data_IF_652804713291
#
_entry.id   IF_652804713291
#
_cell.length_a   1.000
_cell.length_b   1.000
_cell.length_c   1.000
_cell.angle_alpha   90.00
_cell.angle_beta   90.00
_cell.angle_gamma   90.00
#
_symmetry.space_group_name_H-M   'P 1'
#
loop_
_entity.id
_entity.type
_entity.pdbx_description
1 polymer ?
#
# COMPACT_ATOMS: atom_id res chain seq x y z
N UNK A 1 -45.32 3.82 16.94
CA UNK A 1 -44.57 2.71 16.88
C UNK A 1 -43.58 3.13 15.39
N UNK A 2 -42.35 3.51 16.10
CA UNK A 2 -41.32 3.97 14.94
C UNK A 2 -40.76 2.75 14.49
N UNK A 3 -40.61 2.23 13.28
CA UNK A 3 -40.02 1.43 12.89
C UNK A 3 -38.21 1.68 12.65
N UNK A 4 -37.29 1.07 12.98
CA UNK A 4 -36.26 1.09 13.16
C UNK A 4 -36.15 0.97 11.50
N UNK A 5 -34.66 1.56 11.05
CA UNK A 5 -34.64 1.67 9.36
C UNK A 5 -32.94 1.05 9.80
N UNK A 6 -32.76 -0.19 9.84
CA UNK A 6 -31.65 -0.91 9.97
C UNK A 6 -30.48 -1.07 8.73
N UNK A 7 -29.66 0.23 8.56
CA UNK A 7 -28.38 -0.47 8.03
C UNK A 7 -27.97 -1.10 7.30
N UNK A 8 -28.35 -2.10 6.39
CA UNK A 8 -27.74 -3.84 6.12
C UNK A 8 -26.11 -2.49 5.41
N UNK A 9 -25.32 -3.01 6.59
CA UNK A 9 -23.90 -2.62 5.72
C UNK A 9 -23.55 -4.15 4.90
N UNK A 10 -23.62 -4.27 3.76
CA UNK A 10 -23.27 -5.04 2.83
C UNK A 10 -21.72 -5.27 2.60
N UNK A 11 -21.44 -6.54 3.50
CA UNK A 11 -19.69 -6.93 3.32
C UNK A 11 -20.22 -7.09 2.21
N UNK A 12 -19.20 -6.27 1.43
CA UNK A 12 -18.50 -5.97 0.43
C UNK A 12 -17.91 -7.67 -0.17
N UNK A 13 -17.95 -8.56 -0.14
CA UNK A 13 -17.26 -9.74 -0.91
C UNK A 13 -16.11 -9.29 -1.52
N UNK A 14 -15.01 -8.94 -0.56
CA UNK A 14 -13.57 -8.34 -1.61
C UNK A 14 -13.55 -9.53 -2.85
N UNK A 15 -13.73 -8.70 -4.13
CA UNK A 15 -13.71 -9.37 -5.31
C UNK A 15 -12.41 -9.71 -5.11
N UNK A 16 -11.77 -11.33 -5.61
CA UNK A 16 -10.01 -11.38 -5.89
C UNK A 16 -9.68 -10.06 -7.15
N UNK A 17 -8.83 -9.79 -6.17
CA UNK A 17 -7.74 -8.64 -7.40
C UNK A 17 -7.33 -8.88 -8.43
N UNK A 18 -8.09 -8.86 -9.60
CA UNK A 18 -7.49 -8.76 -11.15
C UNK A 18 -6.15 -8.77 -10.70
N UNK A 19 -5.33 -9.46 -11.96
CA UNK A 19 -3.95 -9.66 -12.06
C UNK A 19 -3.88 -8.43 -13.06
N UNK A 20 -2.64 -7.63 -12.52
CA UNK A 20 -2.13 -6.40 -13.36
C UNK A 20 -1.71 -6.73 -14.69
N UNK A 21 -1.94 -5.88 -15.94
CA UNK A 21 -1.46 -6.24 -17.22
C UNK A 21 -0.05 -5.42 -17.09
N UNK A 22 1.35 -5.84 -17.52
CA UNK A 22 2.28 -5.33 -17.43
C UNK A 22 2.65 -4.58 -18.65
N UNK A 23 2.23 -4.85 -19.68
CA UNK A 23 2.41 -4.42 -20.93
C UNK A 23 1.52 -3.16 -21.10
N UNK A 24 0.52 -2.77 -20.69
CA UNK A 24 -0.71 -2.43 -20.69
C UNK A 24 -0.52 -1.19 -19.26
N UNK A 25 0.12 -1.02 -18.51
CA UNK A 25 -0.30 -0.56 -17.38
C UNK A 25 0.92 0.06 -17.20
N UNK A 26 1.35 1.54 -16.72
CA UNK A 26 2.87 1.94 -16.54
C UNK A 26 3.27 2.05 -14.96
N UNK A 27 3.99 1.11 -14.39
CA UNK A 27 4.37 1.10 -13.60
C UNK A 27 4.68 1.96 -12.38
N UNK A 28 4.30 2.52 -11.32
CA UNK A 28 5.28 3.05 -10.58
C UNK A 28 6.26 2.71 -10.00
N UNK A 29 6.89 3.94 -9.01
CA UNK A 29 8.44 4.07 -8.52
C UNK A 29 7.57 4.19 -7.00
N UNK A 30 8.03 2.83 -6.29
CA UNK A 30 8.09 2.06 -5.31
C UNK A 30 9.33 2.54 -4.44
N UNK A 31 9.05 3.80 -3.63
CA UNK A 31 10.54 4.19 -2.33
C UNK A 31 11.04 2.96 -1.27
N UNK A 32 11.74 2.45 -0.96
CA UNK A 32 11.61 1.57 0.06
C UNK A 32 12.87 2.04 0.82
N UNK A 33 12.44 1.98 2.20
CA UNK A 33 13.75 2.83 3.38
C UNK A 33 14.00 1.47 4.21
N UNK A 34 15.05 0.74 3.95
CA UNK A 34 15.64 -0.34 4.39
C UNK A 34 16.61 -0.06 5.49
N UNK A 35 16.11 -0.24 6.78
CA UNK A 35 16.45 -0.16 8.23
C UNK A 35 17.12 -1.87 9.23
N UNK A 36 18.11 -1.45 9.53
CA UNK A 36 18.24 -2.81 10.36
C UNK A 36 18.14 -2.97 11.83
N UNK A 37 17.68 -3.73 12.47
CA UNK A 37 16.88 -4.33 13.84
C UNK A 37 15.63 -3.44 14.00
N UNK A 38 15.10 -2.08 13.66
CA UNK A 38 14.01 -1.58 13.43
C UNK A 38 13.24 -1.15 12.83
N UNK A 39 12.14 -0.09 12.83
CA UNK A 39 11.87 0.86 11.73
C UNK A 39 12.58 2.20 12.04
N UNK A 40 12.99 2.82 10.62
CA UNK A 40 12.68 4.27 10.74
C UNK A 40 12.39 4.87 12.11
N UNK A 41 12.49 6.37 12.29
CA UNK A 41 11.63 6.59 13.41
C UNK A 41 11.01 7.50 12.29
N UNK A 42 9.89 7.91 12.89
CA UNK A 42 8.61 9.02 11.71
C UNK A 42 9.00 10.46 11.76
N UNK A 43 10.14 10.87 12.64
CA UNK A 43 10.83 12.21 12.77
C UNK A 43 11.95 12.11 11.55
N UNK A 44 12.54 11.43 11.10
CA UNK A 44 13.47 11.53 10.06
C UNK A 44 12.49 11.38 8.43
N UNK A 45 11.54 11.60 8.67
CA UNK A 45 10.40 11.90 6.88
C UNK A 45 10.01 13.18 7.37
N UNK A 46 10.00 13.72 8.44
CA UNK A 46 9.45 15.58 8.55
C UNK A 46 10.77 15.94 7.49
N UNK A 47 9.68 16.98 6.97
CA UNK A 47 10.16 18.34 6.45
C UNK A 47 10.68 18.52 5.04
N UNK A 48 10.20 17.37 3.85
CA UNK A 48 10.75 16.53 3.20
C UNK A 48 12.06 15.82 3.01
N UNK A 49 12.50 15.68 4.44
CA UNK A 49 13.79 14.74 4.41
C UNK A 49 13.07 13.20 4.30
N UNK A 50 14.22 12.42 4.07
CA UNK A 50 13.60 10.82 4.07
C UNK A 50 15.41 10.58 4.25
N UNK A 51 15.38 8.95 5.01
CA UNK A 51 16.35 8.34 5.23
C UNK A 51 17.17 7.77 4.10
N UNK A 52 18.37 8.23 4.12
CA UNK A 52 19.77 7.61 2.88
C UNK A 52 19.85 6.47 2.41
N UNK A 53 19.03 5.47 3.06
CA UNK A 53 19.42 3.87 2.64
C UNK A 53 17.81 3.23 1.78
N UNK A 54 17.86 4.67 0.64
CA UNK A 54 16.68 4.52 -0.35
C UNK A 54 16.64 3.62 -1.24
N UNK A 55 15.97 2.23 -1.10
CA UNK A 55 15.79 1.32 -2.55
C UNK A 55 14.74 1.93 -3.82
N UNK A 56 14.25 2.16 -4.63
CA UNK A 56 13.50 2.27 -5.61
C UNK A 56 13.86 1.17 -6.84
N UNK A 57 11.92 0.54 -7.02
CA UNK A 57 11.73 -0.57 -7.48
C UNK A 57 10.25 0.81 -8.40
N UNK A 58 10.83 0.27 -9.78
CA UNK A 58 9.97 -0.06 -10.76
C UNK A 58 8.87 -1.44 -11.01
N UNK A 59 7.30 -1.21 -10.52
CA UNK A 59 6.37 -2.41 -9.97
C UNK A 59 5.00 -1.93 -10.35
N UNK A 60 4.22 -2.84 -10.38
CA UNK A 60 2.80 -3.32 -10.38
C UNK A 60 2.06 -3.43 -8.83
N UNK A 61 0.50 -2.60 -8.86
CA UNK A 61 -0.23 -2.88 -7.63
C UNK A 61 -0.95 -4.07 -8.27
N UNK A 62 -1.46 -5.46 -7.18
CA UNK A 62 -0.94 -5.49 -6.02
C UNK A 62 0.24 -6.15 -6.08
N UNK A 63 1.69 -5.61 -5.01
CA UNK A 63 2.62 -6.07 -4.82
C UNK A 63 2.45 -7.31 -4.05
N UNK A 64 3.37 -8.16 -4.15
CA UNK A 64 3.31 -9.35 -2.68
C UNK A 64 4.56 -9.45 -1.76
N UNK A 65 4.66 -9.49 -0.98
CA UNK A 65 6.20 -10.10 -0.61
C UNK A 65 6.42 -11.20 -0.16
N UNK A 66 7.03 -11.77 -0.71
CA UNK A 66 7.67 -13.04 -0.62
C UNK A 66 8.40 -13.35 0.10
N UNK A 67 7.46 -14.51 1.23
CA UNK A 67 8.28 -14.95 2.41
C UNK A 67 9.80 -15.43 2.29
#
# INVERSE_FOLDING_TARGET
MTSALESMVVDEKQLPEKPVDREKTCPLLLRVFCNTGRHHNIMEYSRGNVPSNELQIYTWFPIRLNR
#
